data_IF_830037948717
#
_entry.id   IF_830037948717
#
_cell.length_a   1.000
_cell.length_b   1.000
_cell.length_c   1.000
_cell.angle_alpha   90.00
_cell.angle_beta   90.00
_cell.angle_gamma   90.00
#
_symmetry.space_group_name_H-M   'P 1'
#
loop_
_entity.id
_entity.type
_entity.pdbx_description
1 polymer ?
#
# COMPACT_ATOMS: atom_id res chain seq x y z
N UNK A 1 50.24 -7.31 -39.73
CA UNK A 1 48.81 -7.60 -39.34
C UNK A 1 48.26 -8.61 -38.06
N UNK A 2 49.05 -9.62 -37.73
CA UNK A 2 48.57 -10.79 -36.37
C UNK A 2 48.30 -9.94 -35.56
N UNK A 3 48.99 -8.72 -34.78
CA UNK A 3 48.99 -7.92 -33.83
C UNK A 3 47.87 -6.83 -33.27
N UNK A 4 47.64 -6.03 -35.10
CA UNK A 4 46.13 -5.43 -34.98
C UNK A 4 45.13 -6.18 -34.32
N UNK A 5 44.91 -7.59 -35.17
CA UNK A 5 43.99 -8.22 -34.87
C UNK A 5 43.44 -8.67 -33.23
N UNK A 6 44.35 -9.24 -32.66
CA UNK A 6 44.58 -9.42 -30.85
C UNK A 6 44.20 -8.10 -30.24
N UNK A 7 44.58 -6.90 -30.81
CA UNK A 7 44.11 -5.95 -29.67
C UNK A 7 42.50 -5.44 -30.19
N UNK A 8 42.26 -5.42 -31.47
CA UNK A 8 40.55 -5.51 -31.59
C UNK A 8 40.11 -6.75 -31.08
N UNK A 9 40.04 -7.53 -31.38
CA UNK A 9 39.17 -8.72 -30.29
C UNK A 9 38.98 -8.84 -28.77
N UNK A 10 40.38 -8.04 -28.18
CA UNK A 10 40.31 -7.80 -26.59
C UNK A 10 39.49 -6.51 -26.31
N UNK A 11 39.58 -5.70 -27.38
CA UNK A 11 39.08 -4.70 -27.09
C UNK A 11 37.09 -4.70 -27.05
N UNK A 12 36.63 -6.06 -28.32
CA UNK A 12 34.94 -6.17 -28.62
C UNK A 12 35.00 -7.47 -26.98
N UNK A 13 35.65 -7.76 -26.78
CA UNK A 13 35.47 -8.65 -25.92
C UNK A 13 35.49 -7.67 -24.11
N UNK A 14 36.18 -6.59 -24.10
CA UNK A 14 35.71 -5.14 -23.11
C UNK A 14 34.86 -5.02 -22.86
N UNK A 15 34.03 -4.89 -24.73
CA UNK A 15 32.86 -4.04 -24.45
C UNK A 15 31.85 -4.85 -24.43
N UNK A 16 31.66 -6.17 -24.15
CA UNK A 16 31.01 -7.35 -23.71
C UNK A 16 30.65 -7.28 -22.22
N UNK A 17 31.57 -7.57 -22.03
CA UNK A 17 31.63 -7.19 -19.72
C UNK A 17 30.70 -6.15 -19.88
N UNK A 18 30.95 -5.08 -20.16
CA UNK A 18 29.63 -3.87 -19.58
C UNK A 18 28.92 -4.05 -20.22
N UNK A 19 28.24 -4.43 -21.15
CA UNK A 19 26.78 -4.07 -21.13
C UNK A 19 25.90 -5.48 -20.59
N UNK A 20 26.71 -6.67 -19.58
CA UNK A 20 26.49 -7.49 -19.01
C UNK A 20 25.94 -7.08 -17.67
N UNK A 21 25.63 -6.00 -17.42
CA UNK A 21 25.62 -5.29 -15.61
C UNK A 21 24.84 -4.29 -15.89
N UNK A 22 23.47 -3.91 -16.66
CA UNK A 22 22.26 -3.69 -16.36
C UNK A 22 20.44 -3.83 -17.06
N UNK A 23 21.00 -4.94 -16.23
CA UNK A 23 19.26 -5.77 -16.15
C UNK A 23 19.49 -6.67 -14.84
N UNK A 24 19.44 -5.69 -13.63
CA UNK A 24 18.48 -5.93 -13.12
C UNK A 24 17.46 -4.50 -13.36
N UNK A 25 16.78 -5.63 -13.95
CA UNK A 25 15.50 -5.67 -13.92
C UNK A 25 14.69 -4.84 -12.55
N UNK A 26 14.65 -3.80 -11.76
CA UNK A 26 14.08 -3.43 -11.07
C UNK A 26 12.98 -3.58 -11.51
N UNK A 27 12.21 -4.61 -10.91
CA UNK A 27 10.71 -4.95 -10.42
C UNK A 27 10.21 -4.11 -9.63
N UNK A 28 10.14 -2.61 -10.46
CA UNK A 28 9.06 -1.26 -10.11
C UNK A 28 7.69 -2.40 -10.55
N UNK A 29 7.19 -3.13 -9.46
CA UNK A 29 5.78 -3.55 -8.71
C UNK A 29 4.93 -2.55 -9.13
N UNK A 30 4.33 -2.60 -10.73
CA UNK A 30 3.30 -1.96 -10.67
C UNK A 30 2.17 -1.43 -9.52
N UNK A 31 2.65 -0.80 -8.77
CA UNK A 31 1.57 -0.51 -7.82
C UNK A 31 1.08 1.15 -8.31
N UNK A 32 1.64 1.61 -9.29
CA UNK A 32 0.37 2.74 -9.64
C UNK A 32 -0.99 2.55 -10.09
N UNK A 33 -1.79 1.52 -9.89
CA UNK A 33 -3.19 0.76 -9.82
C UNK A 33 -4.00 0.69 -8.50
N UNK A 34 -2.97 1.09 -7.35
CA UNK A 34 -3.31 0.84 -6.40
C UNK A 34 -4.38 1.70 -5.85
N UNK A 35 -5.24 1.64 -4.49
CA UNK A 35 -5.66 2.60 -3.95
C UNK A 35 -5.18 3.02 -2.94
N UNK A 36 -4.30 2.39 -2.49
CA UNK A 36 -3.09 2.98 -1.10
C UNK A 36 -1.66 3.41 -2.13
N UNK A 37 -2.11 4.75 -2.41
CA UNK A 37 -0.84 5.33 -3.06
C UNK A 37 0.43 5.94 -1.61
N UNK A 38 1.22 5.81 -2.36
CA UNK A 38 2.51 6.59 -1.39
C UNK A 38 2.10 8.28 -1.71
N UNK A 39 2.62 8.99 -0.71
CA UNK A 39 1.88 10.57 -0.65
C UNK A 39 0.82 10.78 -0.81
N UNK A 40 -0.66 9.33 -0.48
CA UNK A 40 -1.80 10.02 -0.36
C UNK A 40 -2.56 9.76 0.80
N UNK A 41 -3.17 10.87 1.06
CA UNK A 41 -3.56 11.21 2.84
C UNK A 41 -5.24 10.57 2.57
N UNK A 42 -5.87 10.34 3.87
CA UNK A 42 -7.06 9.97 3.91
C UNK A 42 -7.51 10.35 5.35
N UNK A 43 -8.76 10.53 5.36
CA UNK A 43 -9.21 11.67 6.47
C UNK A 43 -10.13 11.09 6.95
N UNK A 44 -11.19 10.83 8.02
CA UNK A 44 -12.22 10.76 8.49
C UNK A 44 -12.62 11.60 10.04
N UNK A 45 -13.35 12.31 10.16
CA UNK A 45 -14.28 12.73 11.42
C UNK A 45 -15.38 12.72 11.88
N UNK A 46 -15.60 12.28 13.24
CA UNK A 46 -16.65 11.36 13.62
C UNK A 46 -16.64 11.54 15.06
N UNK A 47 -17.80 12.03 15.62
CA UNK A 47 -17.89 12.78 17.14
C UNK A 47 -16.80 13.51 17.48
N UNK A 48 -16.64 14.45 16.69
CA UNK A 48 -15.79 15.59 16.87
C UNK A 48 -13.82 15.09 16.90
N UNK A 49 -13.47 13.87 16.72
CA UNK A 49 -12.09 13.23 16.16
C UNK A 49 -11.97 13.18 14.88
N UNK A 50 -10.92 13.68 15.17
CA UNK A 50 -10.30 13.76 13.57
C UNK A 50 -9.01 12.41 13.19
N UNK A 51 -9.26 12.02 12.39
CA UNK A 51 -8.85 10.42 12.09
C UNK A 51 -7.59 10.97 10.69
N UNK A 52 -6.44 10.64 11.01
CA UNK A 52 -5.95 10.41 9.51
C UNK A 52 -4.82 9.38 9.54
N UNK A 53 -4.60 8.90 8.14
CA UNK A 53 -3.80 8.24 7.78
C UNK A 53 -3.00 8.48 6.27
N UNK A 54 -2.19 9.12 6.49
CA UNK A 54 -0.69 9.02 5.34
C UNK A 54 0.04 8.01 4.98
N UNK A 55 -0.31 7.74 3.54
CA UNK A 55 0.52 6.72 3.39
C UNK A 55 1.95 7.35 2.68
N UNK A 56 3.28 6.97 3.48
CA UNK A 56 4.53 6.73 3.38
C UNK A 56 4.91 6.02 2.02
N UNK A 57 4.70 5.00 1.69
CA UNK A 57 5.82 3.91 0.69
C UNK A 57 4.22 2.23 1.09
N UNK A 58 5.19 1.49 0.39
CA UNK A 58 4.28 0.45 0.63
C UNK A 58 4.55 -0.31 1.84
N UNK A 59 5.64 0.14 2.80
CA UNK A 59 5.24 -0.66 4.18
C UNK A 59 5.46 0.16 5.34
N UNK A 60 5.04 1.57 4.73
CA UNK A 60 5.12 2.50 6.07
C UNK A 60 4.11 3.25 6.06
N UNK A 61 2.75 3.42 6.77
CA UNK A 61 2.19 4.71 7.22
C UNK A 61 2.31 4.75 8.31
N UNK A 62 1.34 6.51 7.82
CA UNK A 62 1.93 7.31 9.37
C UNK A 62 0.28 7.45 9.56
N UNK A 63 -0.22 7.67 10.58
CA UNK A 63 -1.70 7.35 11.81
C UNK A 63 -1.35 8.86 12.46
N UNK A 64 -2.66 9.32 12.52
CA UNK A 64 -2.38 10.32 13.76
C UNK A 64 -4.17 10.61 14.23
N UNK A 65 -4.84 10.79 15.22
CA UNK A 65 -5.87 10.64 16.07
C UNK A 65 -5.88 11.97 16.87
N UNK A 66 -6.85 12.46 16.72
CA UNK A 66 -6.98 14.37 17.66
C UNK A 66 -6.64 14.28 18.55
N UNK A 67 -7.18 13.24 20.21
CA UNK A 67 -7.01 13.05 21.07
C UNK A 67 -5.94 11.88 21.70
N UNK A 68 -5.72 10.63 21.19
CA UNK A 68 -4.54 9.71 21.80
C UNK A 68 -3.16 10.03 21.31
N UNK A 69 -3.42 9.98 19.73
CA UNK A 69 -2.20 10.09 19.25
C UNK A 69 -2.14 12.08 18.11
N UNK A 70 -2.43 12.64 18.57
CA UNK A 70 -1.88 13.76 17.76
C UNK A 70 -0.39 14.54 17.41
N UNK A 71 0.39 13.40 17.41
CA UNK A 71 1.84 12.99 17.01
C UNK A 71 1.65 12.03 15.93
N UNK A 72 2.01 12.30 14.85
CA UNK A 72 1.48 10.95 13.78
C UNK A 72 2.30 10.07 14.38
N UNK A 73 2.19 8.52 14.39
CA UNK A 73 3.23 7.15 14.94
C UNK A 73 3.15 6.61 13.68
N UNK A 74 3.94 5.51 13.45
CA UNK A 74 3.89 4.87 11.87
C UNK A 74 3.74 3.44 11.97
N UNK A 75 3.08 2.77 11.15
CA UNK A 75 2.42 1.64 11.40
C UNK A 75 3.74 1.15 10.22
N UNK A 76 3.97 -0.18 10.72
CA UNK A 76 4.69 -0.76 9.26
C UNK A 76 3.69 -2.08 9.15
N UNK A 77 3.64 -2.07 7.58
CA UNK A 77 2.63 -2.91 7.06
C UNK A 77 3.13 -4.14 5.73
N UNK A 78 2.87 -5.06 5.70
CA UNK A 78 2.97 -5.71 4.56
C UNK A 78 2.30 -6.01 3.88
N UNK A 79 2.28 -5.62 2.27
CA UNK A 79 1.71 -6.02 1.50
C UNK A 79 1.15 -7.68 1.09
N UNK A 80 0.21 -8.15 0.69
CA UNK A 80 -0.36 -9.53 0.49
C UNK A 80 -1.13 -9.82 -0.62
N UNK A 81 -0.89 -11.01 -1.48
CA UNK A 81 -1.47 -10.93 -2.37
C UNK A 81 -2.98 -10.66 -2.06
N UNK A 82 -3.69 -9.97 -3.11
CA UNK A 82 -4.76 -9.03 -3.27
C UNK A 82 -5.88 -10.54 -3.09
N UNK A 83 -7.10 -9.92 -2.51
CA UNK A 83 -8.03 -10.67 -2.57
C UNK A 83 -9.24 -10.41 -3.20
N UNK A 84 -9.55 -11.16 -4.27
CA UNK A 84 -10.99 -11.10 -5.12
C UNK A 84 -10.51 -9.70 -5.90
N UNK A 85 -9.46 -9.03 -5.90
CA UNK A 85 -8.92 -7.78 -6.78
C UNK A 85 -9.06 -6.88 -6.25
N UNK A 86 -9.11 -7.12 -4.36
CA UNK A 86 -8.74 -5.74 -3.97
C UNK A 86 -7.40 -5.83 -3.26
N UNK A 87 -6.58 -4.82 -2.99
CA UNK A 87 -5.58 -4.68 -1.72
C UNK A 87 -5.62 -5.23 -0.42
N UNK A 88 -4.69 -5.77 -0.02
CA UNK A 88 -4.88 -6.67 1.23
C UNK A 88 -3.07 -6.43 1.84
N UNK A 89 -3.51 -6.41 3.02
CA UNK A 89 -2.50 -5.97 4.10
C UNK A 89 -2.28 -6.77 5.18
N UNK A 90 -1.30 -6.83 5.85
CA UNK A 90 -0.58 -7.44 7.01
C UNK A 90 -0.30 -6.44 7.73
N UNK A 91 -0.77 -5.97 9.06
CA UNK A 91 -0.07 -5.34 9.85
C UNK A 91 0.78 -5.93 10.93
N UNK A 92 2.41 -5.40 10.48
CA UNK A 92 3.74 -6.05 10.98
C UNK A 92 3.63 -5.50 12.16
N UNK A 93 3.30 -3.94 12.84
CA UNK A 93 3.51 -3.13 13.92
C UNK A 93 2.27 -1.99 13.37
N UNK A 94 1.78 -2.01 14.81
CA UNK A 94 0.55 -1.00 14.67
C UNK A 94 0.47 0.39 15.15
N UNK A 95 1.78 0.14 16.25
CA UNK A 95 2.70 0.95 17.08
C UNK A 95 1.65 1.50 17.87
N UNK A 96 0.98 0.78 18.43
CA UNK A 96 -0.22 0.80 19.84
C UNK A 96 -1.64 1.33 19.33
N UNK A 97 -1.62 1.42 18.15
CA UNK A 97 -3.32 2.14 17.55
C UNK A 97 -3.80 0.97 17.50
N UNK A 98 -5.16 1.43 18.01
CA UNK A 98 -6.20 0.13 18.30
C UNK A 98 -7.39 0.48 17.46
N UNK A 99 -7.31 1.75 16.83
CA UNK A 99 -9.07 2.43 16.59
C UNK A 99 -9.65 1.24 15.39
N UNK A 100 -8.96 1.91 14.06
CA UNK A 100 -9.51 0.95 13.10
C UNK A 100 -8.53 -0.27 12.82
N UNK A 101 -7.08 -0.38 12.74
CA UNK A 101 -5.83 -0.96 12.86
C UNK A 101 -5.78 -1.69 14.38
N UNK A 102 -6.47 -2.52 14.78
CA UNK A 102 -6.36 -2.56 16.55
C UNK A 102 -5.40 -3.99 16.86
N UNK A 103 -4.84 -4.53 15.77
CA UNK A 103 -4.30 -5.73 16.18
C UNK A 103 -2.96 -5.65 14.96
N UNK A 104 -1.82 -5.76 15.78
CA UNK A 104 -0.44 -6.41 15.01
C UNK A 104 -0.43 -8.16 14.60
N UNK A 105 -0.12 -8.38 12.82
CA UNK A 105 -0.88 -9.47 12.72
C UNK A 105 -2.00 -9.67 11.77
N UNK A 106 -2.92 -8.78 11.95
CA UNK A 106 -4.24 -8.34 11.46
C UNK A 106 -3.97 -8.55 10.03
N UNK A 107 -4.63 -9.56 9.25
CA UNK A 107 -4.75 -8.84 7.76
C UNK A 107 -5.92 -8.30 7.69
N UNK A 108 -5.86 -7.11 6.37
CA UNK A 108 -6.79 -6.20 6.39
C UNK A 108 -7.17 -6.21 4.61
N UNK A 109 -8.77 -5.77 4.00
CA UNK A 109 -8.93 -6.03 2.93
C UNK A 109 -9.11 -4.49 2.83
N UNK A 110 -8.62 -3.27 1.67
CA UNK A 110 -8.61 -1.98 1.71
C UNK A 110 -10.18 -2.44 0.83
N UNK A 111 -10.82 -1.47 0.89
CA UNK A 111 -12.29 -1.54 0.38
C UNK A 111 -12.76 -0.24 0.01
N UNK A 112 -12.56 -0.26 -1.38
CA UNK A 112 -12.84 1.14 -1.94
C UNK A 112 -14.08 1.59 -2.08
N UNK A 113 -14.92 2.82 -1.98
CA UNK A 113 -15.90 2.97 -2.35
C UNK A 113 -16.18 4.50 -2.92
N UNK A 114 -17.35 5.00 -3.61
CA UNK A 114 -17.52 6.19 -3.54
C UNK A 114 -18.85 6.90 -3.54
N UNK A 115 -19.25 7.68 -2.46
CA UNK A 115 -20.14 8.52 -2.24
C UNK A 115 -20.18 9.24 -2.30
N UNK A 116 -20.98 10.24 -3.14
CA UNK A 116 -21.52 11.39 -3.72
C UNK A 116 -20.25 11.87 -4.36
N UNK A 117 -19.37 11.76 -5.58
CA UNK A 117 -18.68 11.83 -6.05
C UNK A 117 -16.71 11.88 -5.24
N UNK A 118 -17.32 12.01 -3.56
CA UNK A 118 -16.22 11.77 -2.71
C UNK A 118 -15.33 10.16 -2.60
N UNK A 119 -14.17 9.85 -2.84
CA UNK A 119 -13.44 8.40 -2.81
C UNK A 119 -13.46 8.18 -1.59
N UNK A 120 -13.49 7.24 -1.30
CA UNK A 120 -13.65 6.63 0.32
C UNK A 120 -13.22 5.27 0.81
N UNK A 121 -12.46 5.05 1.05
CA UNK A 121 -11.89 3.90 1.69
C UNK A 121 -12.55 2.86 3.09
N UNK A 122 -12.76 1.54 3.20
CA UNK A 122 -12.83 0.80 4.65
C UNK A 122 -11.45 -0.19 4.84
N UNK A 123 -11.37 -0.52 6.06
CA UNK A 123 -10.48 -1.68 6.43
C UNK A 123 -11.48 -2.23 6.93
N UNK A 124 -11.52 -3.50 6.15
CA UNK A 124 -12.43 -5.10 6.54
C UNK A 124 -11.05 -5.96 7.11
N UNK A 125 -11.07 -6.39 8.08
CA UNK A 125 -10.48 -7.77 8.63
C UNK A 125 -10.50 -8.66 7.84
N UNK A 126 -9.26 -9.30 7.28
CA UNK A 126 -10.04 -10.45 6.44
C UNK A 126 -9.83 -11.77 7.16
N UNK A 127 -10.91 -12.58 7.08
CA UNK A 127 -10.58 -13.90 7.58
C UNK A 127 -10.25 -14.66 6.66
N UNK A 128 -9.85 -15.68 6.79
CA UNK A 128 -9.71 -16.89 5.78
C UNK A 128 -10.52 -17.59 4.98
N UNK A 129 -11.71 -17.58 5.76
CA UNK A 129 -13.05 -18.44 4.99
C UNK A 129 -14.01 -17.59 4.84
N UNK A 130 -13.54 -16.40 4.45
CA UNK A 130 -14.64 -15.61 3.38
C UNK A 130 -14.82 -15.78 2.10
N UNK A 131 -16.21 -16.60 1.86
CA UNK A 131 -17.08 -16.33 1.07
C UNK A 131 -17.16 -15.63 -0.07
N UNK A 132 -17.27 -14.64 0.47
CA UNK A 132 -18.63 -13.07 -0.36
C UNK A 132 -17.46 -12.93 -1.42
N UNK A 133 -18.35 -12.48 -2.41
CA UNK A 133 -17.86 -11.68 -3.84
C UNK A 133 -17.26 -10.40 -3.65
N UNK A 134 -16.32 -9.49 -4.33
CA UNK A 134 -15.50 -8.07 -4.24
C UNK A 134 -17.14 -7.28 -4.39
N UNK A 135 -17.89 -7.46 -4.90
CA UNK A 135 -18.99 -6.48 -5.10
C UNK A 135 -19.92 -6.62 -3.65
N UNK A 136 -19.97 -7.62 -3.15
CA UNK A 136 -20.77 -7.81 -1.63
C UNK A 136 -19.46 -7.60 -0.85
N UNK A 137 -18.61 -7.40 -0.89
CA UNK A 137 -17.57 -6.87 0.28
C UNK A 137 -17.47 -5.66 0.28
N UNK A 138 -17.80 -4.43 -1.23
CA UNK A 138 -17.80 -3.18 -1.27
C UNK A 138 -19.09 -2.31 -0.54
N UNK A 139 -20.21 -3.59 -0.96
CA UNK A 139 -22.06 -3.30 -0.37
C UNK A 139 -21.50 -3.17 1.19
N UNK A 140 -21.13 -4.58 1.56
CA UNK A 140 -21.44 -4.41 3.00
C UNK A 140 -19.88 -3.33 4.14
N UNK A 141 -19.11 -3.40 3.01
CA UNK A 141 -18.35 -2.14 3.94
C UNK A 141 -18.68 -0.87 3.51
N UNK A 142 -19.37 -0.37 2.56
CA UNK A 142 -19.62 1.05 2.64
C UNK A 142 -21.45 1.07 3.89
N UNK A 143 -22.03 0.19 4.02
CA UNK A 143 -22.89 0.22 4.89
C UNK A 143 -22.09 0.01 6.38
N UNK A 144 -21.46 -0.32 6.45
CA UNK A 144 -20.51 -1.18 7.93
C UNK A 144 -20.57 0.69 8.83
N UNK A 145 -20.57 0.24 10.12
CA UNK A 145 -20.26 1.06 10.61
C UNK A 145 -18.79 1.44 11.36
N UNK A 146 -17.84 0.97 10.57
CA UNK A 146 -16.43 1.01 10.58
C UNK A 146 -15.90 2.63 10.06
N UNK A 147 -14.96 3.60 10.25
CA UNK A 147 -14.20 4.21 10.15
C UNK A 147 -14.35 4.08 8.55
N UNK A 148 -15.01 5.48 7.76
CA UNK A 148 -14.93 5.51 6.75
C UNK A 148 -14.02 6.79 6.26
N UNK A 149 -12.59 6.37 5.89
CA UNK A 149 -11.88 6.86 5.35
C UNK A 149 -12.26 7.67 4.24
N UNK A 150 -11.90 8.97 3.90
CA UNK A 150 -11.79 9.90 2.75
C UNK A 150 -10.79 10.35 2.10
N UNK A 151 -10.55 10.22 0.61
CA UNK A 151 -9.30 11.12 0.41
C UNK A 151 -9.53 12.30 0.21
N UNK A 152 -8.35 12.96 1.00
CA UNK A 152 -7.71 14.65 1.26
C UNK A 152 -7.34 14.45 -0.31
N UNK A 153 -7.64 15.78 -1.23
CA UNK A 153 -6.75 16.45 -1.87
C UNK A 153 -5.17 16.73 -1.61
N UNK A 154 -4.21 16.19 -2.11
CA UNK A 154 -2.77 16.94 -1.81
C UNK A 154 -2.96 18.36 -2.35
#
# INVERSE_FOLDING_TARGET
MKKLIIVVTSLIAMIVILVGCSNEKNKQTNQDNGVLKSGTMWKEEVGGLVYNLKIIDETTWEYSESVWHPDPVQITVKRQKDYKGLERYKIVDSAGVREFINKSDSLFIVVPYEKNGVKKIIFLESSKDEKQTKEKLIHDGSQSNKYKLQKTSE
#
